data_IF_130402278762
#
_entry.id   IF_130402278762
#
_cell.length_a   1.000
_cell.length_b   1.000
_cell.length_c   1.000
_cell.angle_alpha   90.00
_cell.angle_beta   90.00
_cell.angle_gamma   90.00
#
_symmetry.space_group_name_H-M   'P 1'
#
loop_
_entity.id
_entity.type
_entity.pdbx_description
1 polymer ?
#
# COMPACT_ATOMS: atom_id res chain seq x y z
N UNK A 1 -3.24 3.82 -8.83
CA UNK A 1 -2.80 4.44 -9.58
C UNK A 1 -4.28 5.26 -9.88
N UNK A 2 -4.40 6.37 -10.42
CA UNK A 2 -5.46 6.74 -10.90
C UNK A 2 -4.68 7.69 -12.30
N UNK A 3 -5.84 7.53 -13.60
CA UNK A 3 -5.66 7.37 -14.73
C UNK A 3 -4.87 8.47 -14.75
N UNK A 4 -5.04 9.42 -14.50
CA UNK A 4 -4.47 11.15 -15.01
C UNK A 4 -2.85 10.91 -14.48
N UNK A 5 -2.53 10.71 -13.22
CA UNK A 5 -1.48 10.14 -12.99
C UNK A 5 -0.81 9.60 -13.76
N UNK A 6 -1.40 8.14 -14.22
CA UNK A 6 -0.33 7.35 -15.25
C UNK A 6 -0.19 7.93 -16.43
N UNK A 7 -1.02 8.82 -16.81
CA UNK A 7 -0.78 9.45 -18.53
C UNK A 7 0.52 10.55 -18.10
N UNK A 8 0.61 11.05 -16.75
CA UNK A 8 1.28 12.15 -16.35
C UNK A 8 2.78 11.29 -16.71
N UNK A 9 2.66 10.56 -16.15
CA UNK A 9 4.02 10.03 -15.26
C UNK A 9 4.43 9.36 -16.88
N UNK A 10 3.72 8.74 -17.75
CA UNK A 10 3.66 8.46 -18.93
C UNK A 10 4.37 9.20 -19.95
N UNK A 11 4.06 10.32 -19.81
CA UNK A 11 4.27 11.76 -20.66
C UNK A 11 5.61 12.30 -20.55
N UNK A 12 6.23 12.72 -19.37
CA UNK A 12 7.17 12.51 -18.50
C UNK A 12 8.59 12.09 -18.68
N UNK A 13 8.16 10.80 -18.68
CA UNK A 13 9.18 9.40 -18.76
C UNK A 13 9.52 9.33 -20.82
N UNK A 14 8.68 9.58 -21.40
CA UNK A 14 8.24 9.18 -22.48
C UNK A 14 9.68 10.40 -23.13
N UNK A 15 9.78 12.22 -22.67
CA UNK A 15 10.19 13.12 -22.76
C UNK A 15 11.23 12.77 -22.30
N UNK A 16 11.26 12.35 -21.05
CA UNK A 16 12.89 11.81 -20.47
C UNK A 16 13.54 11.02 -21.16
N UNK A 17 13.19 9.96 -21.95
CA UNK A 17 13.75 8.77 -22.43
C UNK A 17 14.10 9.41 -23.99
N UNK A 18 13.06 10.26 -24.45
CA UNK A 18 13.35 10.64 -25.94
C UNK A 18 14.60 11.53 -26.33
N UNK A 19 15.05 12.29 -24.72
CA UNK A 19 16.56 12.84 -25.00
C UNK A 19 17.73 11.74 -25.02
N UNK A 20 17.72 10.86 -24.82
CA UNK A 20 18.46 10.06 -24.61
C UNK A 20 18.78 9.12 -26.01
N UNK A 21 17.16 8.68 -26.01
CA UNK A 21 17.18 7.51 -26.84
C UNK A 21 16.63 8.26 -28.59
N UNK A 22 17.24 8.37 -29.56
CA UNK A 22 16.73 8.95 -30.87
C UNK A 22 15.60 7.97 -31.78
N UNK A 23 16.17 6.60 -30.98
CA UNK A 23 15.54 5.09 -31.51
C UNK A 23 13.62 5.29 -30.79
N UNK A 24 12.89 5.75 -31.50
CA UNK A 24 11.26 6.06 -31.45
C UNK A 24 10.74 4.61 -31.02
N UNK A 25 10.93 3.84 -31.29
CA UNK A 25 10.23 1.83 -31.18
C UNK A 25 10.93 1.63 -29.94
N UNK A 26 12.76 2.10 -29.35
CA UNK A 26 13.09 1.13 -28.36
C UNK A 26 12.54 2.32 -26.92
N UNK A 27 12.39 3.55 -27.17
CA UNK A 27 11.88 4.51 -26.32
C UNK A 27 10.59 3.85 -25.89
N UNK A 28 9.71 3.46 -26.68
CA UNK A 28 8.49 2.81 -26.55
C UNK A 28 8.29 1.55 -25.93
N UNK A 29 9.11 0.52 -26.28
CA UNK A 29 9.53 -0.71 -25.74
C UNK A 29 9.89 -0.29 -24.37
N UNK A 30 10.96 0.78 -24.17
CA UNK A 30 11.46 0.81 -22.06
C UNK A 30 10.04 1.70 -21.72
N UNK A 31 9.70 1.92 -22.34
CA UNK A 31 8.38 3.00 -21.77
C UNK A 31 7.13 2.35 -20.82
N UNK A 32 6.60 1.32 -22.00
CA UNK A 32 6.02 0.20 -21.65
C UNK A 32 6.33 -0.70 -20.56
N UNK A 33 7.87 -1.42 -21.05
CA UNK A 33 8.22 -2.10 -19.57
C UNK A 33 7.94 -1.33 -18.31
N UNK A 34 8.55 -0.31 -17.75
CA UNK A 34 8.86 0.73 -17.49
C UNK A 34 7.69 0.83 -16.33
N UNK A 35 6.63 1.23 -17.28
CA UNK A 35 5.01 1.36 -16.74
C UNK A 35 4.95 0.19 -16.19
N UNK A 36 4.90 -0.80 -16.60
CA UNK A 36 4.07 -2.07 -16.42
C UNK A 36 4.47 -2.92 -15.04
N UNK A 37 6.01 -2.22 -14.89
CA UNK A 37 6.80 -2.61 -13.30
C UNK A 37 5.98 -1.99 -12.39
N UNK A 38 6.36 -0.73 -12.73
CA UNK A 38 5.47 0.42 -11.75
C UNK A 38 3.80 -0.01 -11.00
N UNK A 39 3.10 -0.14 -12.57
CA UNK A 39 1.73 -0.67 -11.86
C UNK A 39 1.95 -1.79 -11.16
N UNK A 40 2.90 -2.67 -11.55
CA UNK A 40 2.54 -4.17 -11.02
C UNK A 40 3.23 -3.31 -9.08
N UNK A 41 4.29 -3.07 -9.31
CA UNK A 41 4.75 -2.43 -7.75
C UNK A 41 3.80 -1.71 -7.11
N UNK A 42 3.53 -0.96 -7.18
CA UNK A 42 1.90 -0.11 -6.74
C UNK A 42 0.89 -1.03 -6.65
N UNK A 43 0.62 -2.13 -7.08
CA UNK A 43 -0.65 -3.28 -7.09
C UNK A 43 -0.25 -3.79 -5.62
N UNK A 44 1.51 -4.78 -5.91
CA UNK A 44 1.69 -5.39 -4.34
C UNK A 44 1.60 -4.24 -3.22
N UNK A 45 1.99 -3.09 -3.30
CA UNK A 45 2.18 -2.21 -2.36
C UNK A 45 0.51 -2.34 -1.91
N UNK A 46 -0.94 -2.32 -2.66
CA UNK A 46 -1.97 -1.75 -2.38
C UNK A 46 -2.70 -2.97 -1.58
N UNK A 47 -2.35 -4.62 -2.17
CA UNK A 47 -2.41 -5.48 -1.39
C UNK A 47 -1.51 -5.42 -0.10
N UNK A 48 -0.52 -5.33 -0.20
CA UNK A 48 0.49 -5.27 1.02
C UNK A 48 -0.51 -4.61 2.43
N UNK A 49 -0.85 -2.98 2.19
CA UNK A 49 -1.49 -2.13 2.69
C UNK A 49 -2.55 -2.38 3.40
N UNK A 50 -3.58 -3.64 2.55
CA UNK A 50 -4.87 -4.12 2.44
C UNK A 50 -4.69 -5.14 3.27
N UNK A 51 -3.40 -6.45 3.14
CA UNK A 51 -3.14 -7.06 4.17
C UNK A 51 -3.01 -6.82 5.82
N UNK A 52 -2.26 -5.91 5.89
CA UNK A 52 -1.88 -5.33 7.14
C UNK A 52 -2.75 -4.73 7.61
N UNK A 53 -3.59 -3.87 7.13
CA UNK A 53 -5.14 -3.31 8.02
C UNK A 53 -5.94 -4.89 8.16
N UNK A 54 -6.23 -5.41 7.49
CA UNK A 54 -6.77 -6.87 7.50
C UNK A 54 -6.43 -7.61 8.91
N UNK A 55 -5.34 -7.83 8.46
CA UNK A 55 -4.23 -8.24 9.86
C UNK A 55 -4.50 -7.29 11.70
N UNK A 56 -4.67 -6.13 11.23
CA UNK A 56 -4.86 -5.54 12.47
C UNK A 56 -6.32 -5.45 12.98
N UNK A 57 -7.77 -5.41 12.05
CA UNK A 57 -8.96 -5.43 12.24
C UNK A 57 -9.18 -6.81 12.41
N UNK A 58 -8.74 -8.08 11.94
CA UNK A 58 -8.68 -9.39 12.55
C UNK A 58 -7.61 -9.88 13.69
N UNK A 59 -6.53 -9.01 13.70
CA UNK A 59 -5.93 -9.61 15.07
C UNK A 59 -6.76 -9.72 16.37
N UNK A 60 -7.28 -11.18 16.54
CA UNK A 60 -7.91 -11.92 17.85
C UNK A 60 -6.63 -11.96 18.40
N UNK A 61 -6.63 -11.62 19.78
CA UNK A 61 -5.80 -12.60 20.56
C UNK A 61 -6.00 -13.90 20.51
N UNK A 62 -5.23 -14.48 20.60
CA UNK A 62 -5.17 -15.82 19.98
C UNK A 62 -5.77 -16.63 21.03
N UNK A 63 -6.59 -17.47 21.38
CA UNK A 63 -7.29 -17.92 21.87
C UNK A 63 -6.53 -18.68 23.71
N UNK A 64 -5.52 -18.80 23.31
CA UNK A 64 -4.00 -19.10 24.55
C UNK A 64 -3.42 -18.16 24.71
N UNK A 65 -3.86 -16.96 24.65
CA UNK A 65 -3.10 -15.31 25.26
C UNK A 65 -3.93 -14.83 26.23
N UNK A 66 -3.61 -15.12 27.62
CA UNK A 66 -4.22 -14.49 28.69
C UNK A 66 -3.87 -13.40 28.35
N UNK A 67 -5.13 -12.17 28.25
CA UNK A 67 -5.43 -10.73 28.23
C UNK A 67 -4.27 -10.54 29.41
N UNK A 68 -3.49 -9.35 29.20
CA UNK A 68 -3.07 -8.90 30.50
C UNK A 68 -4.04 -8.42 31.43
N UNK A 69 -3.82 -7.90 32.82
CA UNK A 69 -4.94 -8.04 33.34
C UNK A 69 -5.63 -6.22 32.67
N UNK A 70 -4.98 -5.17 32.60
CA UNK A 70 -5.00 -4.00 32.45
C UNK A 70 -5.95 -4.15 31.21
N UNK A 71 -6.38 -5.20 30.74
CA UNK A 71 -7.32 -5.60 28.95
C UNK A 71 -7.97 -6.18 28.97
N UNK A 72 -8.62 -6.93 30.42
CA UNK A 72 -9.57 -7.80 30.63
C UNK A 72 -10.64 -6.95 30.92
N UNK A 73 -11.72 -7.12 30.69
CA UNK A 73 -12.99 -6.43 31.17
C UNK A 73 -13.95 -7.65 31.11
N UNK A 74 -15.03 -6.95 31.87
CA UNK A 74 -16.07 -8.14 32.26
C UNK A 74 -17.05 -7.39 31.30
N UNK A 75 -17.99 -8.51 30.31
CA UNK A 75 -19.32 -8.07 30.04
C UNK A 75 -19.95 -7.34 30.45
N UNK A 76 -20.11 -5.68 30.29
CA UNK A 76 -21.32 -4.89 30.55
C UNK A 76 -20.73 -4.05 31.41
N UNK A 77 -19.21 -3.74 31.67
CA UNK A 77 -18.46 -2.95 32.51
C UNK A 77 -18.46 -1.64 31.55
N UNK A 78 -18.34 -0.07 31.79
CA UNK A 78 -17.66 0.73 30.87
C UNK A 78 -16.26 1.21 31.60
N UNK A 79 -15.54 1.81 30.80
CA UNK A 79 -14.07 1.58 30.95
C UNK A 79 -13.55 2.77 32.56
N UNK A 80 -12.86 1.40 33.34
CA UNK A 80 -12.28 1.90 34.93
C UNK A 80 -11.13 3.20 34.36
N UNK A 81 -10.41 3.32 33.56
CA UNK A 81 -9.14 4.22 32.98
C UNK A 81 -9.22 5.12 31.97
N UNK A 82 -9.57 6.61 32.49
CA UNK A 82 -9.26 7.33 31.87
C UNK A 82 -7.92 7.10 30.66
N UNK A 83 -8.07 6.97 29.37
CA UNK A 83 -6.83 6.49 28.59
C UNK A 83 -5.68 7.98 28.68
N UNK A 84 -4.67 7.67 29.50
CA UNK A 84 -3.71 8.95 29.97
C UNK A 84 -3.44 9.33 28.73
N UNK A 85 -3.57 10.93 29.02
CA UNK A 85 -3.40 11.85 28.07
C UNK A 85 -2.18 12.52 27.82
#
# INVERSE_FOLDING_TARGET
>A
MDKATHQHLRFDLEQDISRVLDDEHLVRQVLDLVMRRVVQGQAAEAVRRQRINRDFKTFRRGRSVTPPAWAFREPGTSPQVEPLR
#
